data_IF_834293586756
#
_entry.id   IF_834293586756
#
_cell.length_a   1.000
_cell.length_b   1.000
_cell.length_c   1.000
_cell.angle_alpha   90.00
_cell.angle_beta   90.00
_cell.angle_gamma   90.00
#
_symmetry.space_group_name_H-M   'P 1'
#
loop_
_entity.id
_entity.type
_entity.pdbx_description
1 polymer ?
#
# COMPACT_ATOMS: atom_id res chain seq x y z
N UNK A 1 -15.50 18.78 3.71
CA UNK A 1 -14.23 18.23 3.91
C UNK A 1 -13.91 18.20 5.61
N UNK A 2 -13.71 17.25 6.63
CA UNK A 2 -12.94 17.59 7.64
C UNK A 2 -11.51 16.70 7.77
N UNK A 3 -10.85 17.66 8.11
CA UNK A 3 -9.23 17.87 8.46
C UNK A 3 -8.81 17.51 10.01
N UNK A 4 -9.02 15.67 9.87
CA UNK A 4 -8.40 15.89 11.68
C UNK A 4 -6.80 15.61 11.61
N UNK A 5 -6.24 16.59 12.18
CA UNK A 5 -4.45 17.25 12.51
C UNK A 5 -4.68 15.49 13.46
N UNK A 6 -3.56 14.89 13.42
CA UNK A 6 -2.42 14.32 13.91
C UNK A 6 -1.45 14.66 14.42
N UNK A 7 -1.25 15.02 16.00
CA UNK A 7 -0.28 15.65 16.91
C UNK A 7 0.41 13.87 17.31
N UNK A 8 1.19 13.44 16.87
CA UNK A 8 2.29 12.07 17.56
C UNK A 8 3.49 12.38 16.77
N UNK A 9 4.56 11.80 16.99
CA UNK A 9 5.38 11.93 16.37
C UNK A 9 5.19 11.20 14.63
N UNK A 10 4.53 11.68 14.08
CA UNK A 10 4.43 10.38 12.99
C UNK A 10 5.30 10.47 12.16
N UNK A 11 5.93 9.20 12.04
CA UNK A 11 6.09 8.92 10.60
C UNK A 11 4.57 9.29 9.76
N UNK A 12 4.64 9.73 8.68
CA UNK A 12 3.37 10.38 8.11
C UNK A 12 2.62 9.15 7.87
N UNK A 13 1.02 9.40 7.87
CA UNK A 13 0.37 8.31 8.21
C UNK A 13 0.52 7.34 6.73
N UNK A 14 0.89 5.95 7.01
CA UNK A 14 0.87 5.17 6.02
C UNK A 14 -0.20 5.19 5.77
N UNK A 15 -0.96 5.43 4.33
CA UNK A 15 -2.01 5.22 3.79
C UNK A 15 -1.48 3.35 3.10
N UNK A 16 -1.86 2.51 3.76
CA UNK A 16 -2.24 1.74 3.13
C UNK A 16 -2.53 0.80 2.17
N UNK A 17 -3.96 1.49 2.27
CA UNK A 17 -5.57 1.22 1.84
C UNK A 17 -5.03 1.63 0.06
N UNK A 18 -5.83 0.89 -0.78
CA UNK A 18 -6.03 1.18 -2.28
C UNK A 18 -6.96 0.21 -3.34
N UNK A 19 -7.01 0.40 -4.17
CA UNK A 19 -8.14 -0.18 -5.23
C UNK A 19 -7.16 -1.16 -5.83
N UNK A 20 -6.21 -2.18 -5.45
CA UNK A 20 -4.81 -3.00 -6.03
C UNK A 20 -5.04 -3.76 -7.35
N UNK A 21 -6.96 -4.10 -6.98
CA UNK A 21 -7.41 -4.86 -8.07
C UNK A 21 -8.47 -4.89 -9.26
N UNK A 22 -8.92 -3.11 -9.05
CA UNK A 22 -9.56 -2.16 -9.81
C UNK A 22 -11.22 -2.77 -9.77
N UNK A 23 -11.80 -3.37 -8.38
CA UNK A 23 -12.92 -4.03 -8.10
C UNK A 23 -13.59 -2.61 -7.70
N UNK A 24 -13.04 -1.45 -7.16
CA UNK A 24 -13.94 -0.45 -6.74
C UNK A 24 -13.90 -0.18 -5.58
N UNK A 25 -13.24 -0.94 -4.85
CA UNK A 25 -13.02 -1.34 -3.45
C UNK A 25 -11.69 -1.23 -2.74
N UNK A 26 -11.31 -1.03 -1.72
CA UNK A 26 -10.34 -0.74 -0.94
C UNK A 26 -9.90 -1.83 -0.46
N UNK A 27 -8.74 -2.29 -0.83
CA UNK A 27 -7.69 -3.39 -0.68
C UNK A 27 -6.84 -3.18 0.60
N UNK A 28 -5.86 -3.37 1.18
CA UNK A 28 -4.98 -3.28 2.30
C UNK A 28 -3.71 -3.75 1.69
N UNK A 29 -2.48 -3.11 2.20
CA UNK A 29 -1.29 -3.44 2.21
C UNK A 29 -1.08 -3.62 3.50
N UNK A 30 -0.19 -4.84 4.05
CA UNK A 30 -0.39 -5.18 5.58
C UNK A 30 1.19 -5.44 5.89
N UNK A 31 1.43 -4.94 7.14
CA UNK A 31 3.29 -5.28 7.71
C UNK A 31 3.15 -7.08 7.46
N UNK A 32 4.74 -7.16 6.96
CA UNK A 32 4.64 -9.08 6.98
C UNK A 32 5.96 -9.10 7.98
N UNK A 33 6.65 -8.03 7.89
CA UNK A 33 7.94 -8.26 8.45
C UNK A 33 8.36 -6.79 8.64
N UNK A 34 9.71 -6.51 9.47
CA UNK A 34 10.36 -5.30 8.84
C UNK A 34 10.67 -4.70 8.10
N UNK A 35 10.74 -5.82 6.51
CA UNK A 35 11.40 -5.42 5.60
C UNK A 35 10.24 -5.61 4.16
N UNK A 36 8.70 -6.24 4.60
CA UNK A 36 8.05 -6.50 3.82
C UNK A 36 6.24 -6.63 4.38
N UNK A 37 5.93 -6.10 2.93
CA UNK A 37 4.56 -5.88 3.20
C UNK A 37 3.68 -6.66 2.25
N UNK A 38 2.77 -7.25 2.74
CA UNK A 38 1.71 -8.40 2.07
C UNK A 38 0.79 -7.28 1.52
N UNK A 39 -0.10 -7.58 0.33
CA UNK A 39 -1.35 -6.96 -0.37
C UNK A 39 -2.39 -8.23 0.79
N UNK A 40 -3.59 -7.54 0.50
CA UNK A 40 -4.98 -8.19 0.74
C UNK A 40 -6.15 -8.10 0.24
N UNK A 41 -6.49 -8.47 -0.14
CA UNK A 41 -7.66 -7.94 -1.32
C UNK A 41 -8.73 -8.04 -0.33
N UNK A 42 -9.97 -7.00 -0.59
CA UNK A 42 -11.50 -7.18 -0.19
C UNK A 42 -12.15 -8.20 -0.86
N UNK A 43 -12.37 -9.42 -0.18
CA UNK A 43 -13.38 -9.89 -0.93
C UNK A 43 -14.85 -8.98 -0.72
N UNK A 44 -15.52 -9.52 -1.99
CA UNK A 44 -17.24 -8.96 -2.10
C UNK A 44 -17.55 -10.10 -1.42
N UNK A 45 -17.77 -11.12 -1.77
CA UNK A 45 -18.50 -12.42 -1.32
C UNK A 45 -18.46 -12.58 0.25
N UNK A 46 -16.96 -12.61 0.32
CA UNK A 46 -16.93 -13.24 2.25
C UNK A 46 -16.77 -11.99 2.93
N UNK A 47 -17.48 -10.74 2.62
CA UNK A 47 -16.78 -9.29 3.54
C UNK A 47 -15.17 -9.66 4.35
N UNK A 48 -14.62 -9.97 3.75
CA UNK A 48 -13.19 -10.58 4.73
C UNK A 48 -12.08 -10.37 3.49
N UNK A 49 -11.07 -9.86 3.99
CA UNK A 49 -9.26 -9.81 3.36
C UNK A 49 -8.83 -10.99 3.22
N UNK A 50 -8.90 -11.45 1.68
CA UNK A 50 -8.29 -12.45 1.34
C UNK A 50 -6.56 -12.38 1.20
N UNK A 51 -5.62 -13.10 1.33
CA UNK A 51 -4.39 -13.03 1.66
C UNK A 51 -4.02 -13.29 -0.18
N UNK A 52 -3.41 -12.30 -0.93
CA UNK A 52 -3.04 -12.86 -2.63
C UNK A 52 -1.78 -13.94 -2.13
N UNK A 53 -1.79 -14.88 -2.70
CA UNK A 53 -0.09 -15.64 -2.64
C UNK A 53 0.87 -14.98 -3.77
N UNK A 54 2.13 -14.70 -3.24
CA UNK A 54 3.27 -13.92 -4.10
C UNK A 54 2.78 -12.20 -4.32
N UNK A 55 2.34 -12.14 -3.84
CA UNK A 55 1.78 -10.32 -3.48
C UNK A 55 2.35 -9.70 -1.89
N UNK A 56 3.95 -10.06 -2.12
CA UNK A 56 4.95 -9.56 -0.69
C UNK A 56 5.82 -8.75 -1.91
N UNK A 57 6.04 -7.38 -0.81
CA UNK A 57 6.68 -6.51 -1.72
C UNK A 57 7.85 -6.28 -0.30
N UNK A 58 8.88 -5.71 -0.78
CA UNK A 58 10.08 -5.59 0.00
C UNK A 58 9.70 -4.15 -0.23
N UNK A 59 10.43 -3.35 1.42
CA UNK A 59 10.20 -2.14 1.70
C UNK A 59 11.21 -1.56 2.72
N UNK A 60 12.12 -0.55 2.87
CA UNK A 60 13.24 -0.20 3.86
C UNK A 60 12.34 -0.57 5.34
N UNK A 61 13.21 -0.68 6.42
CA UNK A 61 12.73 -0.34 7.63
C UNK A 61 12.51 1.33 8.14
N UNK A 62 11.38 1.17 8.55
CA UNK A 62 10.70 2.72 8.69
C UNK A 62 10.15 3.38 7.34
N UNK A 63 10.48 3.08 6.26
CA UNK A 63 9.61 3.86 5.19
C UNK A 63 8.16 4.27 4.85
N UNK A 64 7.95 5.44 4.32
CA UNK A 64 7.59 5.92 3.64
C UNK A 64 6.72 4.80 2.71
N UNK A 65 5.01 4.68 2.59
CA UNK A 65 4.66 3.49 1.18
C UNK A 65 3.54 3.95 1.21
N UNK A 66 3.13 4.93 -0.20
CA UNK A 66 2.11 5.29 -1.03
C UNK A 66 0.93 4.38 -1.46
N UNK A 67 0.01 4.50 -1.32
CA UNK A 67 -0.89 3.57 -2.63
C UNK A 67 -1.63 4.73 -3.71
N UNK A 68 -1.37 5.03 -4.78
CA UNK A 68 -1.56 5.98 -6.22
C UNK A 68 -1.63 5.50 -7.05
N UNK A 69 -2.50 5.64 -7.70
CA UNK A 69 -2.68 5.25 -9.40
C UNK A 69 -1.36 6.25 -10.20
N UNK A 70 -0.03 5.46 -10.48
CA UNK A 70 0.50 6.62 -10.93
C UNK A 70 0.86 5.60 -12.61
N UNK A 71 -0.08 4.88 -13.12
CA UNK A 71 0.19 4.84 -14.95
C UNK A 71 -1.23 5.06 -15.66
N UNK A 72 -2.49 5.44 -14.82
CA UNK A 72 -3.64 6.05 -15.04
C UNK A 72 -4.67 4.70 -15.09
N UNK A 73 -4.53 3.93 -14.90
CA UNK A 73 -5.03 2.23 -15.38
C UNK A 73 -6.99 1.76 -14.32
N UNK A 74 -6.50 2.68 -13.28
CA UNK A 74 -7.39 3.25 -12.61
C UNK A 74 -7.99 2.06 -11.50
N UNK A 75 -5.93 1.59 -11.34
CA UNK A 75 -5.52 0.87 -10.28
C UNK A 75 -5.13 1.29 -9.46
N UNK A 76 -4.96 1.41 -8.00
CA UNK A 76 -3.55 1.98 -7.38
C UNK A 76 -2.16 1.55 -7.57
N UNK A 77 -1.43 1.77 -7.45
CA UNK A 77 0.10 1.15 -7.63
C UNK A 77 0.49 1.28 -6.52
N UNK A 78 1.75 1.02 -5.92
CA UNK A 78 2.33 1.01 -4.74
C UNK A 78 3.89 2.15 -5.11
N UNK A 79 3.81 2.71 -4.05
CA UNK A 79 5.14 3.68 -4.36
C UNK A 79 5.72 3.56 -2.48
N UNK A 80 7.31 3.28 -2.70
CA UNK A 80 8.17 2.56 -1.87
C UNK A 80 9.42 4.09 -2.15
N UNK A 81 10.11 4.60 -1.04
CA UNK A 81 10.95 4.88 -0.59
C UNK A 81 12.03 4.34 -0.47
N UNK A 82 13.36 4.25 -0.57
CA UNK A 82 14.53 3.21 -0.71
C UNK A 82 15.82 4.09 -0.34
N UNK A 83 16.13 3.90 0.84
CA UNK A 83 17.55 4.11 1.42
C UNK A 83 18.26 3.42 0.83
N UNK A 84 19.64 4.84 0.85
CA UNK A 84 20.78 3.68 -0.31
C UNK A 84 20.93 3.90 -1.49
N UNK A 85 20.09 4.24 -1.93
CA UNK A 85 19.55 3.94 -3.80
C UNK A 85 18.85 5.81 -3.73
N UNK A 86 18.67 6.65 -2.92
CA UNK A 86 18.41 8.01 -2.86
C UNK A 86 17.03 7.85 -3.59
N UNK A 87 16.14 7.19 -3.93
CA UNK A 87 15.29 6.94 -5.09
C UNK A 87 13.87 6.35 -4.64
N UNK A 88 13.41 6.22 -5.69
CA UNK A 88 11.76 5.59 -5.26
C UNK A 88 11.65 4.33 -6.08
N UNK A 89 10.76 3.71 -5.24
CA UNK A 89 10.90 2.09 -6.20
C UNK A 89 9.01 1.96 -6.84
N UNK A 90 8.14 1.79 -7.51
CA UNK A 90 7.29 1.79 -8.17
C UNK A 90 7.07 0.24 -8.52
N UNK A 91 5.75 -0.55 -7.86
CA UNK A 91 5.43 -1.74 -8.35
C UNK A 91 3.53 -0.96 -8.78
N UNK A 92 3.67 -1.39 -10.12
CA UNK A 92 2.52 -1.24 -10.76
C UNK A 92 1.35 -2.73 -10.48
N UNK A 93 0.03 -2.12 -10.38
CA UNK A 93 -0.96 -3.33 -10.69
C UNK A 93 -1.17 -3.85 -12.21
N UNK A 94 -1.46 -4.92 -11.85
CA UNK A 94 -2.01 -5.11 -13.61
C UNK A 94 -3.05 -6.02 -13.65
#
# INVERSE_FOLDING_TARGET
>A
MRTTAFTGQLAPPIDLSGDFNGDGRRDLLVRRSETQIELRLMSSSKRAFSKIADAVFEVDENQSVRAVDLNGDGKSDLLCFVKGHAGLRAYLAQ
#
